data_IF_275482614313
#
_entry.id   IF_275482614313
#
_cell.length_a   1.000
_cell.length_b   1.000
_cell.length_c   1.000
_cell.angle_alpha   90.00
_cell.angle_beta   90.00
_cell.angle_gamma   90.00
#
_symmetry.space_group_name_H-M   'P 1'
#
loop_
_entity.id
_entity.type
_entity.pdbx_description
1 polymer ?
#
# COMPACT_ATOMS: atom_id res chain seq x y z
N UNK A 1 14.50 -19.61 14.34
CA UNK A 1 12.88 -20.19 13.92
C UNK A 1 12.11 -20.08 14.98
N UNK A 2 12.70 -20.41 16.69
CA UNK A 2 11.99 -20.32 17.90
C UNK A 2 11.47 -18.72 18.39
N UNK A 3 11.82 -17.42 17.75
CA UNK A 3 11.71 -16.42 18.22
C UNK A 3 10.88 -15.54 17.45
N UNK A 4 10.39 -16.09 16.02
CA UNK A 4 9.43 -16.28 15.06
C UNK A 4 7.99 -16.92 15.48
N UNK A 5 8.11 -18.31 15.92
CA UNK A 5 7.22 -19.11 16.06
C UNK A 5 6.75 -18.37 17.52
N UNK A 6 7.30 -18.08 18.08
CA UNK A 6 6.72 -17.25 19.42
C UNK A 6 6.16 -15.62 19.24
N UNK A 7 6.38 -14.98 18.22
CA UNK A 7 5.90 -13.72 17.70
C UNK A 7 4.69 -14.15 16.86
N UNK A 8 4.24 -14.93 16.34
CA UNK A 8 3.28 -15.51 15.61
C UNK A 8 2.52 -15.92 16.36
N UNK A 9 2.73 -16.68 17.18
CA UNK A 9 1.72 -17.63 18.20
C UNK A 9 0.76 -15.86 19.16
N UNK A 10 1.94 -14.91 19.46
CA UNK A 10 1.30 -13.90 20.28
C UNK A 10 0.33 -13.60 19.53
N UNK A 11 0.83 -12.74 18.00
CA UNK A 11 0.24 -12.15 17.10
C UNK A 11 -1.09 -13.23 16.91
N UNK A 12 -1.49 -14.41 16.51
CA UNK A 12 -2.59 -15.12 16.44
C UNK A 12 -3.60 -15.16 17.58
N UNK A 13 -3.16 -15.04 18.77
CA UNK A 13 -3.86 -14.93 20.24
C UNK A 13 -4.47 -13.33 20.21
N UNK A 14 -3.39 -12.05 19.79
CA UNK A 14 -4.17 -11.08 19.71
C UNK A 14 -5.26 -10.63 19.06
N UNK A 15 -5.08 -11.22 17.38
CA UNK A 15 -6.28 -11.01 16.75
C UNK A 15 -7.53 -12.25 17.20
N UNK A 16 -7.16 -13.31 17.84
CA UNK A 16 -8.58 -13.75 18.36
C UNK A 16 -8.97 -13.58 19.47
N UNK A 17 -8.30 -12.60 19.89
CA UNK A 17 -8.76 -12.05 21.39
C UNK A 17 -9.32 -10.35 21.40
N UNK A 18 -8.74 -10.11 20.33
CA UNK A 18 -8.99 -8.66 20.19
C UNK A 18 -9.73 -8.26 18.85
N UNK A 19 -10.04 -7.29 18.40
CA UNK A 19 -10.10 -6.55 17.27
C UNK A 19 -11.51 -6.28 16.67
N UNK A 20 -12.39 -5.74 16.11
CA UNK A 20 -11.77 -5.72 14.70
C UNK A 20 -10.65 -4.94 14.30
N UNK A 21 -9.42 -5.26 13.67
CA UNK A 21 -8.34 -4.31 13.30
C UNK A 21 -8.27 -4.11 11.66
N UNK A 22 -8.14 -2.65 11.53
CA UNK A 22 -8.49 -2.23 10.42
C UNK A 22 -7.48 -1.32 9.78
N UNK A 23 -5.99 -1.65 9.02
CA UNK A 23 -4.96 -0.89 8.52
C UNK A 23 -5.11 -0.41 7.08
N UNK A 24 -4.07 0.41 6.84
CA UNK A 24 -4.28 0.94 5.15
C UNK A 24 -3.15 0.66 4.51
N UNK A 25 -2.82 0.10 3.74
CA UNK A 25 -1.33 -0.42 2.82
C UNK A 25 -1.77 0.82 1.36
N UNK A 26 -0.29 1.51 1.07
CA UNK A 26 -0.66 2.47 -0.37
C UNK A 26 0.70 1.42 -1.30
N UNK A 27 0.58 1.65 -2.40
CA UNK A 27 1.48 1.90 -3.22
C UNK A 27 1.49 2.70 -4.38
N UNK A 28 2.10 2.69 -5.20
CA UNK A 28 2.08 3.17 -7.03
C UNK A 28 1.89 1.83 -7.99
N UNK A 29 1.09 2.15 -9.15
CA UNK A 29 1.14 1.34 -9.85
C UNK A 29 1.41 2.22 -10.98
N UNK A 30 2.03 1.07 -12.05
CA UNK A 30 1.80 1.98 -13.68
C UNK A 30 0.59 1.25 -14.29
N UNK A 31 -0.27 0.64 -13.44
CA UNK A 31 -1.58 0.14 -14.50
C UNK A 31 -2.73 0.35 -13.42
N UNK A 32 -3.86 1.04 -14.17
CA UNK A 32 -5.13 0.42 -13.03
C UNK A 32 -5.61 -0.97 -13.06
N UNK A 33 -5.22 -1.61 -13.13
CA UNK A 33 -5.62 -3.00 -13.02
C UNK A 33 -6.03 -3.54 -11.23
N UNK A 34 -6.81 -3.83 -11.15
CA UNK A 34 -7.08 -4.36 -9.92
C UNK A 34 -5.91 -6.08 -9.73
N UNK A 35 -5.79 -6.76 -10.44
CA UNK A 35 -5.09 -7.81 -10.63
C UNK A 35 -3.84 -7.79 -10.40
N UNK A 36 -2.87 -7.75 -9.42
CA UNK A 36 -1.81 -7.89 -8.85
C UNK A 36 -1.15 -9.25 -8.91
N UNK A 37 -1.41 -10.64 -9.28
CA UNK A 37 -0.85 -11.60 -9.12
C UNK A 37 0.57 -11.16 -9.88
N UNK A 38 1.42 -12.39 -9.33
CA UNK A 38 2.89 -12.37 -9.51
C UNK A 38 2.93 -12.95 -11.35
N UNK A 39 2.42 -13.69 -12.26
CA UNK A 39 1.89 -13.43 -13.73
C UNK A 39 1.99 -12.48 -13.82
N UNK A 40 0.92 -11.36 -13.63
CA UNK A 40 1.12 -10.00 -14.32
C UNK A 40 2.25 -9.11 -14.10
N UNK A 41 2.94 -8.64 -14.89
CA UNK A 41 3.95 -7.78 -14.90
C UNK A 41 3.53 -5.99 -15.87
N UNK A 42 3.74 -5.49 -14.37
CA UNK A 42 3.84 -3.99 -14.61
C UNK A 42 5.30 -3.60 -15.17
N UNK A 43 4.83 -2.96 -15.92
CA UNK A 43 5.92 -1.91 -16.06
C UNK A 43 6.77 -0.90 -15.40
N UNK A 44 7.77 -0.81 -15.55
CA UNK A 44 8.12 0.49 -14.46
C UNK A 44 8.09 1.56 -15.42
N UNK A 45 7.73 2.65 -13.97
CA UNK A 45 7.42 3.97 -14.27
C UNK A 45 8.07 4.56 -15.27
N UNK A 46 7.53 5.00 -16.32
CA UNK A 46 8.41 5.99 -17.31
C UNK A 46 8.00 7.63 -17.45
N UNK A 47 7.48 7.97 -16.26
CA UNK A 47 7.53 9.42 -16.21
C UNK A 47 5.45 9.34 -16.07
N UNK A 48 5.36 10.63 -16.08
CA UNK A 48 3.36 11.09 -16.31
C UNK A 48 3.03 10.34 -15.35
N UNK A 49 1.28 10.28 -15.66
CA UNK A 49 0.12 9.68 -14.78
C UNK A 49 0.55 8.49 -14.30
N UNK A 50 0.01 8.07 -13.39
CA UNK A 50 0.22 6.69 -12.83
C UNK A 50 -0.83 6.38 -11.91
N UNK A 51 -0.95 5.56 -11.01
CA UNK A 51 -1.88 5.12 -10.19
C UNK A 51 -1.72 5.21 -8.43
N UNK A 52 -2.13 5.84 -7.72
CA UNK A 52 -2.37 5.35 -6.47
C UNK A 52 -3.46 4.09 -5.82
N UNK A 53 -2.78 3.03 -5.86
CA UNK A 53 -3.18 2.30 -5.17
C UNK A 53 -3.46 1.69 -3.48
N UNK A 54 -4.19 1.64 -3.35
CA UNK A 54 -4.81 1.86 -1.84
C UNK A 54 -5.54 0.48 -1.56
N UNK A 55 -5.25 -0.09 -0.28
CA UNK A 55 -5.27 -1.27 0.43
C UNK A 55 -6.10 -0.70 1.73
N UNK A 56 -7.23 -1.07 2.03
CA UNK A 56 -8.18 -1.00 3.13
C UNK A 56 -8.07 -2.35 3.77
N UNK A 57 -7.48 -2.49 4.61
CA UNK A 57 -7.50 -4.26 5.39
C UNK A 57 -8.22 -4.24 6.51
N UNK A 58 -9.05 -5.62 6.71
CA UNK A 58 -9.55 -5.45 8.04
C UNK A 58 -9.61 -7.04 8.40
N UNK A 59 -9.31 -7.13 9.49
CA UNK A 59 -9.46 -8.62 10.10
C UNK A 59 -10.11 -8.75 11.36
N UNK A 60 -11.15 -9.67 11.41
CA UNK A 60 -12.58 -10.07 12.77
C UNK A 60 -11.75 -11.39 12.85
N UNK A 61 -12.17 -11.74 14.01
CA UNK A 61 -12.13 -12.34 14.87
C UNK A 61 -13.10 -13.45 14.18
N UNK A 62 -13.45 -15.25 14.34
CA UNK A 62 -14.15 -15.49 14.28
C UNK A 62 -14.53 -16.65 15.37
N UNK A 63 -14.84 -16.47 16.88
CA UNK A 63 -14.71 -17.37 17.78
C UNK A 63 -14.76 -18.44 17.93
N UNK A 64 -16.46 -19.02 17.38
CA UNK A 64 -16.93 -20.49 17.31
C UNK A 64 -15.90 -21.20 16.32
N UNK A 65 -15.05 -20.91 15.41
CA UNK A 65 -13.98 -21.73 14.56
C UNK A 65 -12.57 -21.18 14.93
N UNK A 66 -12.73 -20.92 16.13
CA UNK A 66 -10.94 -20.40 16.43
C UNK A 66 -10.10 -19.58 15.03
N UNK A 67 -10.64 -18.66 14.81
CA UNK A 67 -10.29 -18.77 13.02
C UNK A 67 -10.34 -17.17 13.02
N UNK A 68 -9.49 -16.48 12.05
CA UNK A 68 -10.14 -15.11 11.72
C UNK A 68 -10.52 -14.47 10.01
N UNK A 69 -11.20 -13.30 10.16
CA UNK A 69 -11.68 -13.50 8.12
C UNK A 69 -11.09 -12.32 7.94
N UNK A 70 -10.15 -12.23 7.19
CA UNK A 70 -9.32 -11.17 6.36
C UNK A 70 -9.59 -10.76 5.23
N UNK A 71 -10.10 -9.32 5.29
CA UNK A 71 -10.79 -8.89 4.25
C UNK A 71 -9.68 -7.77 3.65
N UNK A 72 -9.77 -7.52 2.04
CA UNK A 72 -8.78 -6.71 1.60
C UNK A 72 -9.60 -5.69 0.50
N UNK A 73 -10.20 -4.20 0.70
CA UNK A 73 -10.51 -3.49 -0.41
C UNK A 73 -9.64 -2.86 -0.64
N UNK A 74 -9.42 -3.18 -2.30
CA UNK A 74 -8.36 -2.29 -2.94
C UNK A 74 -9.24 -1.06 -4.11
N UNK A 75 -8.66 0.24 -3.76
CA UNK A 75 -9.18 1.34 -4.42
C UNK A 75 -7.69 1.89 -5.28
N UNK A 76 -8.30 1.69 -6.75
CA UNK A 76 -6.77 2.79 -7.40
C UNK A 76 -7.47 4.09 -8.12
N UNK A 77 -6.71 5.10 -7.73
CA UNK A 77 -7.23 6.34 -8.23
C UNK A 77 -5.89 6.86 -9.29
N UNK A 78 -6.22 7.18 -10.15
CA UNK A 78 -4.67 7.82 -11.08
C UNK A 78 -4.29 9.40 -10.49
N UNK A 79 -2.97 9.63 -10.20
CA UNK A 79 -2.04 10.53 -9.80
C UNK A 79 -2.78 11.99 -10.57
N UNK A 80 -3.18 12.63 -11.78
CA UNK A 80 -4.02 13.14 -12.08
C UNK A 80 -4.73 13.64 -11.49
N UNK A 81 -5.60 12.46 -10.68
CA UNK A 81 -6.75 13.07 -10.15
C UNK A 81 -6.44 13.93 -7.97
N UNK A 82 -4.87 13.05 -7.98
CA UNK A 82 -4.64 12.95 -6.76
C UNK A 82 -4.38 14.44 -6.46
N UNK A 83 -3.35 14.62 -7.35
CA UNK A 83 -3.00 16.09 -7.21
C UNK A 83 -3.70 17.56 -7.59
N UNK A 84 -4.91 16.92 -8.18
CA UNK A 84 -6.44 18.34 -7.97
C UNK A 84 -5.99 18.80 -6.43
N UNK A 85 -5.95 17.82 -5.49
CA UNK A 85 -6.08 18.81 -4.11
C UNK A 85 -4.90 18.28 -3.78
N UNK A 86 -3.84 19.95 -3.44
CA UNK A 86 -2.25 20.57 -3.16
C UNK A 86 -2.01 19.99 -1.74
N UNK A 87 -2.92 19.84 -1.14
CA UNK A 87 -2.87 18.73 0.82
C UNK A 87 -2.54 17.32 0.52
N UNK A 88 -3.03 16.45 -0.96
CA UNK A 88 -3.10 14.79 -0.94
C UNK A 88 -1.77 14.68 -1.51
N UNK A 89 -1.50 15.99 -2.41
CA UNK A 89 -0.30 16.09 -3.42
C UNK A 89 0.58 15.59 -2.92
N UNK A 90 0.44 16.53 -2.04
CA UNK A 90 1.67 17.16 -0.91
C UNK A 90 2.16 16.02 0.48
N UNK A 91 1.23 15.54 0.58
CA UNK A 91 1.16 14.50 1.54
C UNK A 91 1.84 12.89 1.28
N UNK A 92 1.02 12.33 -0.14
CA UNK A 92 1.83 11.38 -1.02
C UNK A 92 3.20 11.90 -1.33
N UNK A 93 3.84 12.98 -1.41
CA UNK A 93 5.15 13.67 -2.08
C UNK A 93 6.33 13.51 -0.45
N UNK A 94 5.64 13.95 0.21
CA UNK A 94 6.33 13.55 1.56
C UNK A 94 6.29 12.03 1.81
N UNK A 95 5.32 11.41 1.93
CA UNK A 95 5.54 9.88 1.99
C UNK A 95 6.67 9.26 1.24
N UNK A 96 6.41 9.83 0.11
CA UNK A 96 7.52 8.83 -1.12
C UNK A 96 9.19 9.24 -0.57
N UNK A 97 9.24 10.24 -0.24
CA UNK A 97 10.24 10.97 0.32
C UNK A 97 10.82 9.90 1.44
N UNK A 98 9.57 10.26 2.68
CA UNK A 98 10.67 9.70 3.80
C UNK A 98 10.32 7.78 3.61
N UNK A 99 10.52 7.06 2.69
CA UNK A 99 11.06 5.98 2.41
C UNK A 99 12.07 5.71 2.76
N UNK A 100 12.55 4.70 3.53
CA UNK A 100 13.79 3.91 3.09
C UNK A 100 14.17 3.25 2.12
N UNK A 101 15.44 3.09 1.33
CA UNK A 101 15.86 1.95 0.23
C UNK A 101 15.16 0.58 0.24
N UNK A 102 14.80 -0.07 1.24
CA UNK A 102 13.94 -1.17 1.01
C UNK A 102 12.51 -0.57 0.53
N UNK A 103 11.92 0.16 1.34
CA UNK A 103 10.56 0.37 0.85
C UNK A 103 10.37 0.79 -0.45
N UNK A 104 11.57 1.87 -0.46
CA UNK A 104 11.37 2.05 -2.14
C UNK A 104 11.66 0.66 -2.94
N UNK A 105 12.41 0.08 -3.20
CA UNK A 105 12.60 -0.99 -3.52
C UNK A 105 11.21 -2.08 -3.74
N UNK A 106 10.82 -2.17 -2.56
CA UNK A 106 9.73 -3.15 -2.23
C UNK A 106 8.41 -2.67 -3.03
N UNK A 107 8.40 -1.39 -2.89
CA UNK A 107 7.33 -0.86 -3.47
C UNK A 107 7.19 -0.21 -4.87
N UNK A 108 8.30 -1.08 -5.63
CA UNK A 108 8.82 -0.57 -7.02
C UNK A 108 9.15 1.07 -7.51
N UNK A 109 9.66 1.95 -6.61
CA UNK A 109 9.06 3.20 -6.82
C UNK A 109 10.76 3.75 -6.68
N UNK A 110 11.50 2.81 -6.37
CA UNK A 110 13.24 3.14 -6.18
C UNK A 110 13.78 3.68 -7.22
N UNK A 111 14.28 5.37 -7.52
CA UNK A 111 14.97 5.38 -8.53
C UNK A 111 14.10 6.16 -9.01
N UNK A 112 12.53 6.30 -8.83
CA UNK A 112 11.41 7.06 -9.65
C UNK A 112 10.85 8.45 -8.47
N UNK A 113 11.09 8.27 -7.42
CA UNK A 113 10.71 9.11 -6.34
C UNK A 113 10.94 10.43 -6.17
N UNK A 114 11.59 11.09 -7.08
CA UNK A 114 12.07 12.23 -7.59
C UNK A 114 10.85 12.81 -8.86
N UNK A 115 11.05 12.09 -9.66
CA UNK A 115 9.86 12.24 -10.83
C UNK A 115 8.70 12.07 -10.02
N UNK A 116 8.26 10.97 -9.52
CA UNK A 116 6.93 10.85 -9.04
C UNK A 116 6.43 12.36 -8.29
N UNK A 117 7.04 12.93 -7.26
CA UNK A 117 7.12 14.24 -6.80
C UNK A 117 6.83 15.34 -7.34
N UNK A 118 7.85 15.29 -8.42
CA UNK A 118 7.84 16.56 -9.83
C UNK A 118 5.91 16.41 -9.89
N UNK A 119 6.05 15.16 -10.49
CA UNK A 119 4.51 15.14 -11.00
C UNK A 119 3.38 15.32 -10.50
N UNK A 120 3.39 14.98 -8.83
CA UNK A 120 2.24 15.54 -8.26
C UNK A 120 2.29 16.72 -7.91
N UNK A 121 3.58 17.22 -7.69
CA UNK A 121 3.59 18.74 -7.02
C UNK A 121 4.07 19.48 -7.88
N UNK A 122 3.87 19.73 -9.90
CA UNK A 122 3.89 20.39 -10.99
C UNK A 122 2.48 20.99 -10.90
N UNK A 123 2.20 22.11 -11.02
CA UNK A 123 1.00 23.07 -10.97
C UNK A 123 1.44 23.15 -12.35
N UNK A 124 0.30 22.77 -12.98
CA UNK A 124 -0.36 22.40 -13.98
C UNK A 124 -0.39 23.78 -14.44
#
# INVERSE_FOLDING_TARGET
MEKTLAVAAKLQQMLLERGPFVRFTWGISTTPALDTHPSVTEPPYAGGDAWLRTERQVIRRIPEHQAFLFTIRVMVEPLSDVRKSITDASALAAALRSMDEKSRIYKSVDGHVDALCAYLLDSA
#
